data_IF_971597058834
#
_entry.id   IF_971597058834
#
_cell.length_a   1.000
_cell.length_b   1.000
_cell.length_c   1.000
_cell.angle_alpha   90.00
_cell.angle_beta   90.00
_cell.angle_gamma   90.00
#
_symmetry.space_group_name_H-M   'P 1'
#
loop_
_entity.id
_entity.type
_entity.pdbx_description
1 polymer ?
#
# COMPACT_ATOMS: atom_id res chain seq x y z
N UNK A 1 19.18 -84.79 -11.21
CA UNK A 1 19.83 -85.53 -12.45
C UNK A 1 20.28 -84.82 -13.56
N UNK A 2 21.78 -84.53 -13.20
CA UNK A 2 22.63 -84.91 -14.68
C UNK A 2 22.93 -83.08 -15.24
N UNK A 3 24.21 -82.28 -14.99
CA UNK A 3 25.32 -82.52 -15.61
C UNK A 3 25.30 -82.11 -17.18
N UNK A 4 26.65 -80.95 -17.64
CA UNK A 4 27.13 -80.94 -18.53
C UNK A 4 26.20 -80.02 -19.59
N UNK A 5 27.23 -78.81 -20.04
CA UNK A 5 28.46 -78.54 -20.70
C UNK A 5 28.86 -77.11 -20.95
N UNK A 6 29.39 -75.81 -21.04
CA UNK A 6 30.71 -75.43 -21.79
C UNK A 6 29.92 -75.22 -23.17
N UNK A 7 30.39 -74.01 -23.84
CA UNK A 7 31.72 -73.30 -23.37
C UNK A 7 31.95 -72.06 -24.37
N UNK A 8 31.50 -70.90 -24.65
CA UNK A 8 32.34 -69.96 -25.27
C UNK A 8 32.31 -69.10 -26.35
N UNK A 9 31.93 -68.07 -26.29
CA UNK A 9 32.08 -67.22 -27.99
C UNK A 9 32.43 -65.39 -27.45
N UNK A 10 33.36 -65.31 -26.89
CA UNK A 10 34.16 -63.74 -27.05
C UNK A 10 33.34 -62.65 -28.04
N UNK A 11 32.51 -61.41 -27.50
CA UNK A 11 33.90 -60.29 -27.18
C UNK A 11 32.97 -58.87 -27.11
N UNK A 12 33.47 -58.49 -26.80
CA UNK A 12 33.64 -56.95 -25.82
C UNK A 12 33.42 -56.04 -24.83
N UNK A 13 34.15 -55.56 -24.41
CA UNK A 13 33.64 -54.42 -23.21
C UNK A 13 33.18 -53.39 -23.56
N UNK A 14 32.33 -53.10 -22.96
CA UNK A 14 32.16 -51.31 -22.55
C UNK A 14 31.84 -50.96 -21.59
N UNK A 15 32.57 -50.34 -20.86
CA UNK A 15 32.93 -49.72 -19.29
C UNK A 15 31.85 -48.82 -19.01
N UNK A 16 30.85 -49.19 -18.56
CA UNK A 16 29.93 -48.42 -17.40
C UNK A 16 30.47 -47.10 -16.99
N UNK A 17 30.28 -45.76 -17.12
CA UNK A 17 30.81 -44.87 -16.46
C UNK A 17 29.84 -43.90 -15.91
N UNK A 18 29.09 -44.15 -14.27
CA UNK A 18 28.46 -43.63 -13.41
C UNK A 18 28.58 -41.92 -14.13
N UNK A 19 27.83 -41.02 -14.67
CA UNK A 19 27.77 -39.75 -14.43
C UNK A 19 26.40 -39.07 -13.17
N UNK A 20 26.97 -38.75 -12.37
CA UNK A 20 26.59 -38.31 -11.16
C UNK A 20 25.65 -36.94 -11.83
N UNK A 21 24.47 -36.47 -12.50
CA UNK A 21 23.79 -35.35 -12.86
C UNK A 21 23.55 -34.54 -11.20
N UNK A 22 24.40 -33.48 -11.43
CA UNK A 22 24.19 -32.30 -10.54
C UNK A 22 22.98 -31.62 -11.03
N UNK A 23 22.15 -31.75 -11.34
CA UNK A 23 20.77 -31.00 -11.25
C UNK A 23 21.07 -29.55 -10.35
N UNK A 24 22.08 -28.73 -11.23
CA UNK A 24 21.53 -27.55 -10.66
C UNK A 24 20.65 -26.60 -11.03
N UNK A 25 19.78 -26.33 -10.89
CA UNK A 25 18.71 -25.33 -10.48
C UNK A 25 18.86 -24.28 -10.93
N UNK A 26 18.74 -23.69 -12.10
CA UNK A 26 19.13 -22.19 -11.97
C UNK A 26 17.96 -21.19 -11.88
N UNK A 27 17.99 -20.43 -11.09
CA UNK A 27 17.07 -19.19 -10.64
C UNK A 27 16.48 -19.27 -11.74
N UNK A 28 15.03 -19.11 -12.24
CA UNK A 28 14.61 -19.05 -13.39
C UNK A 28 14.40 -17.08 -13.40
N UNK A 29 14.94 -16.49 -14.88
CA UNK A 29 14.54 -15.43 -15.26
C UNK A 29 13.37 -14.70 -14.55
N UNK A 30 12.57 -15.56 -14.02
CA UNK A 30 11.28 -14.53 -13.34
C UNK A 30 11.69 -14.37 -12.52
N UNK A 31 12.46 -14.72 -11.44
CA UNK A 31 12.46 -14.81 -10.10
C UNK A 31 13.65 -13.20 -9.73
N UNK A 32 14.15 -13.17 -10.61
CA UNK A 32 15.49 -11.39 -11.24
C UNK A 32 14.79 -10.63 -10.95
N UNK A 33 13.88 -10.78 -12.44
CA UNK A 33 12.60 -9.47 -12.62
C UNK A 33 11.69 -9.37 -11.93
N UNK A 34 11.56 -10.34 -10.64
CA UNK A 34 10.64 -9.79 -9.68
C UNK A 34 11.04 -9.03 -8.61
N UNK A 35 12.35 -9.24 -8.39
CA UNK A 35 13.33 -8.40 -7.08
C UNK A 35 13.77 -7.54 -6.95
N UNK A 36 13.97 -6.86 -8.56
CA UNK A 36 13.73 -5.17 -9.16
C UNK A 36 13.06 -4.45 -9.29
N UNK A 37 11.61 -5.49 -9.40
CA UNK A 37 10.61 -4.35 -9.45
C UNK A 37 10.09 -4.10 -8.06
N UNK A 38 10.41 -4.73 -7.29
CA UNK A 38 9.72 -4.79 -5.62
C UNK A 38 10.35 -3.52 -5.29
N UNK A 39 9.81 -3.00 -4.22
CA UNK A 39 10.76 -2.17 -2.93
C UNK A 39 11.84 -3.08 -2.25
N UNK A 40 13.10 -2.52 -2.16
CA UNK A 40 14.08 -2.89 -1.22
C UNK A 40 13.64 -3.93 -0.37
N UNK A 41 13.90 -4.72 0.54
CA UNK A 41 13.19 -5.11 1.89
C UNK A 41 14.29 -5.86 2.47
N UNK A 42 14.44 -5.83 4.06
CA UNK A 42 15.17 -6.50 4.64
C UNK A 42 14.25 -6.99 6.13
N UNK A 43 14.46 -8.02 7.27
CA UNK A 43 14.14 -7.85 8.36
C UNK A 43 14.98 -7.79 9.51
N UNK A 44 15.81 -6.83 9.38
CA UNK A 44 17.64 -6.19 10.02
C UNK A 44 16.88 -5.51 10.89
N UNK A 45 16.16 -4.41 10.78
CA UNK A 45 15.30 -3.60 11.60
C UNK A 45 13.76 -3.74 11.35
N UNK A 46 13.16 -2.39 11.51
CA UNK A 46 11.77 -2.67 11.43
C UNK A 46 11.39 -2.07 9.53
N UNK A 47 10.90 -2.32 8.98
CA UNK A 47 10.64 -2.34 7.32
C UNK A 47 10.44 -0.56 7.69
N UNK A 48 10.70 0.21 7.38
CA UNK A 48 9.70 1.98 6.91
C UNK A 48 9.44 1.99 5.39
N UNK A 49 8.32 2.60 5.23
CA UNK A 49 8.18 3.95 3.81
C UNK A 49 7.79 5.11 4.19
N UNK A 50 7.65 5.91 3.18
CA UNK A 50 7.59 7.12 3.61
C UNK A 50 6.39 7.58 2.68
N UNK A 51 4.71 8.05 3.37
CA UNK A 51 3.91 9.02 2.54
C UNK A 51 3.56 9.89 2.67
N UNK A 52 4.27 11.38 1.48
CA UNK A 52 3.99 12.46 2.24
C UNK A 52 3.62 13.59 0.99
N UNK A 53 3.50 14.65 1.52
CA UNK A 53 3.05 15.85 0.38
C UNK A 53 3.79 17.23 1.09
N UNK A 54 4.52 17.76 0.16
CA UNK A 54 4.96 19.20 0.69
C UNK A 54 4.67 19.98 -0.12
N UNK A 55 4.04 20.68 -0.20
CA UNK A 55 3.36 22.22 -1.19
C UNK A 55 5.13 22.55 -2.39
N UNK A 56 6.06 22.65 -1.42
CA UNK A 56 7.07 23.33 -1.74
C UNK A 56 8.14 22.48 -2.06
N UNK A 57 9.32 22.09 -2.88
CA UNK A 57 10.39 21.42 -3.00
C UNK A 57 11.23 21.29 -1.40
N UNK A 58 11.31 20.23 -1.76
CA UNK A 58 11.93 19.76 -0.63
C UNK A 58 13.49 19.89 -0.20
N UNK A 59 14.23 20.20 0.82
CA UNK A 59 15.60 20.92 1.13
C UNK A 59 16.57 19.57 0.65
N UNK A 60 17.66 19.76 0.48
CA UNK A 60 18.96 18.71 0.55
C UNK A 60 18.72 17.42 1.76
N UNK A 61 18.75 17.85 3.26
CA UNK A 61 18.36 17.32 4.50
C UNK A 61 16.79 16.30 4.16
N UNK A 62 15.79 17.40 3.65
CA UNK A 62 14.51 16.07 3.63
C UNK A 62 14.83 15.22 2.72
N UNK A 63 15.69 16.00 1.49
CA UNK A 63 15.53 14.49 0.63
C UNK A 63 16.33 13.69 0.66
N UNK A 64 17.87 13.38 1.57
CA UNK A 64 18.44 12.64 2.19
C UNK A 64 17.89 12.01 2.77
N UNK A 65 16.84 12.72 4.51
CA UNK A 65 15.88 11.83 5.15
C UNK A 65 14.73 10.94 3.58
N UNK A 66 14.64 11.46 3.14
CA UNK A 66 13.48 10.32 1.54
C UNK A 66 14.31 9.21 1.11
N UNK A 67 15.65 9.30 0.91
CA UNK A 67 16.73 8.49 0.24
C UNK A 67 16.91 7.37 0.95
N UNK A 68 16.63 7.46 2.30
CA UNK A 68 16.42 6.03 3.53
C UNK A 68 15.17 5.15 3.17
N UNK A 69 14.23 5.60 2.95
CA UNK A 69 12.81 4.74 2.67
C UNK A 69 13.35 4.27 1.19
N UNK A 70 13.01 2.38 1.02
CA UNK A 70 13.04 1.87 0.11
C UNK A 70 11.62 2.01 -0.84
N UNK A 71 10.52 2.82 -0.27
CA UNK A 71 9.08 3.18 -0.97
C UNK A 71 8.51 4.27 -0.42
N UNK A 72 8.37 5.13 -1.42
CA UNK A 72 7.74 6.37 -1.17
C UNK A 72 6.56 6.87 -1.79
N UNK A 73 5.73 7.66 -1.05
CA UNK A 73 4.26 8.14 -1.93
C UNK A 73 4.48 9.57 -1.69
N UNK A 74 4.51 10.08 -3.01
CA UNK A 74 3.87 11.72 -2.80
C UNK A 74 2.75 12.23 -3.44
N UNK A 75 2.27 12.49 -2.21
CA UNK A 75 1.04 13.21 -2.32
C UNK A 75 0.37 14.10 -3.19
N UNK A 76 -0.78 14.42 -3.55
CA UNK A 76 -1.30 15.17 -4.65
C UNK A 76 -0.29 16.65 -3.61
N UNK A 77 -0.27 17.63 -4.34
CA UNK A 77 0.21 19.24 -4.31
C UNK A 77 1.76 19.73 -4.05
N UNK A 78 2.24 17.91 -4.43
CA UNK A 78 3.86 17.98 -4.00
C UNK A 78 4.52 18.65 -4.99
N UNK A 79 5.63 20.15 -4.31
CA UNK A 79 6.32 20.68 -5.28
C UNK A 79 5.43 21.59 -6.64
N UNK A 80 3.94 22.21 -5.79
CA UNK A 80 2.77 22.89 -6.98
C UNK A 80 3.50 23.96 -6.81
N UNK A 81 3.54 25.16 -5.83
CA UNK A 81 4.17 25.89 -5.52
C UNK A 81 5.61 26.52 -6.37
N UNK A 82 6.53 25.51 -6.46
CA UNK A 82 7.65 25.99 -7.29
C UNK A 82 7.47 25.42 -9.42
N UNK A 83 6.87 24.28 -9.24
CA UNK A 83 6.83 23.56 -10.00
C UNK A 83 5.06 23.51 -11.19
N UNK A 84 4.32 24.44 -10.47
CA UNK A 84 3.50 24.49 -11.35
C UNK A 84 1.75 23.49 -11.48
N UNK A 85 2.17 21.99 -11.34
CA UNK A 85 1.55 21.30 -11.03
C UNK A 85 2.11 20.05 -10.27
N UNK A 86 1.34 19.22 -9.59
CA UNK A 86 1.45 17.71 -9.02
C UNK A 86 2.23 17.01 -9.71
N UNK A 87 2.22 16.83 -11.26
CA UNK A 87 2.97 15.71 -12.17
C UNK A 87 4.45 16.61 -12.09
N UNK A 88 4.52 17.59 -12.08
CA UNK A 88 5.39 18.35 -12.67
C UNK A 88 6.79 18.57 -10.78
N UNK A 89 6.09 18.82 -9.95
CA UNK A 89 6.66 18.97 -8.18
C UNK A 89 6.93 17.35 -8.35
N UNK A 90 5.74 16.55 -8.49
CA UNK A 90 6.58 15.23 -7.82
C UNK A 90 7.51 14.27 -8.83
N UNK A 91 8.02 14.62 -10.35
CA UNK A 91 8.88 14.27 -11.01
C UNK A 91 10.04 14.77 -10.76
N UNK A 92 10.13 16.02 -9.91
CA UNK A 92 11.30 16.65 -9.58
C UNK A 92 11.68 16.37 -8.20
N UNK A 93 10.77 15.96 -7.55
CA UNK A 93 10.98 15.23 -6.00
C UNK A 93 11.48 13.72 -6.33
N UNK A 94 10.94 13.31 -7.16
CA UNK A 94 11.26 11.87 -7.42
C UNK A 94 12.66 11.67 -8.08
N UNK A 95 13.23 12.65 -9.14
CA UNK A 95 14.47 12.60 -9.60
C UNK A 95 15.61 12.74 -8.60
N UNK A 96 14.91 13.93 -7.75
CA UNK A 96 16.12 14.48 -6.91
C UNK A 96 16.09 13.38 -5.75
N UNK A 97 15.17 12.51 -4.97
CA UNK A 97 15.13 11.06 -4.25
C UNK A 97 16.35 10.13 -4.99
N UNK A 98 15.91 9.99 -6.18
CA UNK A 98 16.64 8.59 -7.15
C UNK A 98 17.99 9.10 -7.50
N UNK A 99 18.62 10.07 -7.56
CA UNK A 99 19.87 10.95 -7.21
C UNK A 99 20.87 10.30 -6.37
N UNK A 100 19.89 10.45 -5.03
CA UNK A 100 20.55 9.68 -3.85
C UNK A 100 20.59 8.42 -3.37
N UNK A 101 19.11 8.04 -3.61
CA UNK A 101 18.97 6.02 -4.19
C UNK A 101 18.00 6.09 -4.93
N UNK A 102 19.25 5.53 -5.88
CA UNK A 102 18.21 4.94 -7.24
C UNK A 102 17.18 3.84 -6.82
N UNK A 103 17.86 2.87 -6.09
CA UNK A 103 16.78 2.06 -6.59
C UNK A 103 15.56 2.16 -5.24
N UNK A 104 15.25 3.14 -4.85
CA UNK A 104 13.94 3.54 -3.91
C UNK A 104 12.58 3.61 -4.88
N UNK A 105 11.80 3.51 -4.01
CA UNK A 105 10.38 2.97 -5.41
C UNK A 105 9.34 4.74 -4.81
N UNK A 106 9.58 4.56 -6.21
CA UNK A 106 8.21 6.43 -5.45
C UNK A 106 7.01 6.15 -6.75
N UNK A 107 6.24 5.94 -6.12
CA UNK A 107 4.72 6.11 -6.19
C UNK A 107 4.16 7.41 -6.66
N UNK A 108 3.54 7.79 -7.63
CA UNK A 108 2.61 9.57 -7.66
C UNK A 108 0.75 8.89 -7.31
N UNK A 109 0.87 9.50 -6.20
CA UNK A 109 -0.63 9.62 -5.56
C UNK A 109 -1.49 10.00 -6.97
N UNK A 110 -2.59 9.24 -7.53
CA UNK A 110 -3.68 9.47 -7.88
C UNK A 110 -5.08 8.92 -7.48
N UNK A 111 -6.38 10.17 -7.29
CA UNK A 111 -7.15 9.62 -6.91
C UNK A 111 -8.35 9.24 -7.89
N UNK A 112 -9.18 7.99 -7.39
CA UNK A 112 -9.71 7.59 -8.92
C UNK A 112 -11.23 7.99 -8.75
N UNK A 113 -12.17 8.57 -7.43
CA UNK A 113 -12.79 9.12 -7.39
C UNK A 113 -12.89 10.77 -7.16
N UNK A 114 -12.01 11.70 -6.67
CA UNK A 114 -11.86 12.68 -6.18
C UNK A 114 -11.07 13.86 -6.80
N UNK A 115 -11.45 14.36 -7.21
CA UNK A 115 -10.77 15.24 -8.17
C UNK A 115 -10.31 17.12 -7.34
N UNK A 116 -9.07 17.19 -7.48
CA UNK A 116 -8.46 18.35 -7.14
C UNK A 116 -8.08 18.87 -7.47
N UNK A 117 -7.86 20.21 -7.91
CA UNK A 117 -7.62 21.11 -8.79
C UNK A 117 -6.07 21.77 -8.61
N UNK A 118 -5.32 20.66 -9.50
CA UNK A 118 -3.73 21.09 -8.88
C UNK A 118 -3.18 19.93 -9.64
N UNK A 119 -3.75 20.02 -10.87
CA UNK A 119 -3.43 18.66 -11.67
C UNK A 119 -2.97 19.45 -13.06
N UNK A 120 -1.31 19.03 -14.06
CA UNK A 120 -1.33 19.66 -15.37
C UNK A 120 -2.52 18.80 -16.38
N UNK A 121 -3.32 18.32 -16.26
CA UNK A 121 -4.24 17.07 -16.84
C UNK A 121 -5.35 17.87 -16.77
N UNK A 122 -5.59 18.58 -15.59
CA UNK A 122 -6.70 19.47 -15.37
C UNK A 122 -7.34 19.95 -16.86
N UNK A 123 -6.29 20.23 -17.80
CA UNK A 123 -6.34 21.50 -19.03
C UNK A 123 -7.05 20.27 -19.71
N UNK A 124 -6.77 18.90 -20.17
CA UNK A 124 -7.71 18.34 -20.81
C UNK A 124 -9.41 17.84 -20.02
N UNK A 125 -9.53 17.69 -18.83
CA UNK A 125 -10.56 17.67 -18.09
C UNK A 125 -11.45 18.60 -18.31
N UNK A 126 -10.80 19.88 -18.30
CA UNK A 126 -11.76 20.98 -18.67
C UNK A 126 -12.74 20.77 -20.33
N UNK A 127 -12.18 20.34 -21.05
CA UNK A 127 -12.35 20.12 -22.39
C UNK A 127 -13.57 18.96 -22.61
N UNK A 128 -13.58 18.01 -21.26
CA UNK A 128 -14.77 17.18 -21.48
C UNK A 128 -16.18 17.67 -21.09
N UNK A 129 -16.87 16.68 -21.72
CA UNK A 129 -18.30 17.24 -21.37
C UNK A 129 -18.90 16.36 -20.10
N UNK A 130 -19.69 17.19 -19.02
CA UNK A 130 -19.46 16.61 -17.86
C UNK A 130 -18.97 15.91 -17.21
N UNK A 131 -17.41 15.97 -16.63
CA UNK A 131 -16.08 15.18 -16.11
C UNK A 131 -16.82 15.23 -15.04
N UNK A 132 -17.87 15.35 -14.46
CA UNK A 132 -18.15 15.53 -12.63
C UNK A 132 -19.66 14.80 -12.36
N UNK A 133 -19.90 14.08 -11.17
CA UNK A 133 -20.87 13.66 -10.53
C UNK A 133 -22.09 14.87 -10.24
N UNK A 134 -23.12 14.84 -10.84
CA UNK A 134 -24.12 15.93 -10.43
C UNK A 134 -25.12 15.68 -9.48
N UNK A 135 -24.99 15.85 -8.21
CA UNK A 135 -25.95 15.88 -7.36
C UNK A 135 -27.66 16.39 -7.84
N UNK A 136 -28.63 15.99 -6.95
CA UNK A 136 -29.90 16.18 -7.26
C UNK A 136 -30.38 17.99 -7.08
N UNK A 137 -29.34 18.44 -6.27
CA UNK A 137 -29.34 20.22 -6.38
C UNK A 137 -28.61 20.43 -7.19
N UNK A 138 -27.97 19.77 -8.50
CA UNK A 138 -27.44 20.66 -9.43
C UNK A 138 -25.90 20.73 -9.21
N UNK A 139 -25.44 20.57 -7.80
CA UNK A 139 -23.79 20.98 -7.30
C UNK A 139 -23.05 19.80 -7.69
N UNK A 140 -22.29 20.05 -8.29
CA UNK A 140 -20.92 18.98 -8.29
C UNK A 140 -19.85 18.69 -7.46
N UNK A 141 -20.12 19.56 -6.36
CA UNK A 141 -19.15 19.66 -5.09
C UNK A 141 -20.01 18.12 -4.10
N UNK A 142 -19.63 17.56 -4.10
CA UNK A 142 -20.41 16.38 -3.77
C UNK A 142 -19.25 15.81 -2.76
N UNK A 143 -18.16 16.04 -2.65
CA UNK A 143 -17.37 15.48 -1.87
C UNK A 143 -17.05 16.59 -0.78
N UNK A 144 -17.47 16.18 0.37
CA UNK A 144 -17.80 17.18 1.34
C UNK A 144 -17.65 18.85 1.40
N UNK A 145 -18.69 18.24 0.22
CA UNK A 145 -19.37 19.78 -0.13
C UNK A 145 -18.52 20.64 -0.52
N UNK A 146 -17.37 20.31 -0.65
CA UNK A 146 -15.98 21.51 -1.26
C UNK A 146 -15.53 21.38 -2.50
N UNK A 147 -15.42 19.61 -3.06
CA UNK A 147 -14.19 19.37 -3.76
C UNK A 147 -15.64 18.36 -4.64
N UNK A 148 -15.20 18.34 -6.19
CA UNK A 148 -16.10 17.22 -7.18
C UNK A 148 -15.60 15.80 -6.82
N UNK A 149 -16.56 15.10 -7.51
CA UNK A 149 -16.48 13.67 -7.95
C UNK A 149 -16.11 13.81 -8.96
N UNK A 150 -15.21 12.76 -9.99
CA UNK A 150 -15.73 12.16 -11.12
C UNK A 150 -16.68 11.17 -11.23
N UNK A 151 -17.51 11.81 -12.67
CA UNK A 151 -18.22 10.85 -13.26
C UNK A 151 -17.63 9.97 -13.85
N UNK A 152 -17.46 8.48 -13.03
CA UNK A 152 -16.29 7.48 -14.27
C UNK A 152 -17.32 6.80 -14.80
N UNK A 153 -18.51 7.10 -15.05
CA UNK A 153 -19.92 6.19 -15.96
C UNK A 153 -19.66 7.41 -17.53
N UNK A 154 -18.86 8.19 -17.12
CA UNK A 154 -18.22 8.97 -18.94
C UNK A 154 -16.99 8.36 -18.98
N UNK A 155 -17.09 7.89 -20.56
CA UNK A 155 -16.00 7.28 -21.18
C UNK A 155 -14.77 7.89 -21.47
N UNK A 156 -15.38 9.50 -21.50
CA UNK A 156 -13.97 10.45 -22.13
C UNK A 156 -13.09 10.46 -20.52
N UNK A 157 -13.82 10.53 -19.40
CA UNK A 157 -13.46 10.78 -18.29
C UNK A 157 -12.23 9.92 -17.55
N UNK A 158 -12.49 7.80 -18.63
CA UNK A 158 -12.10 7.29 -18.42
C UNK A 158 -10.94 6.90 -19.15
N UNK A 159 -11.03 7.37 -20.21
CA UNK A 159 -10.05 7.76 -21.21
C UNK A 159 -8.58 8.64 -20.64
N UNK A 160 -9.08 9.83 -20.08
CA UNK A 160 -8.38 10.67 -19.32
C UNK A 160 -8.07 10.33 -18.23
N UNK A 161 -8.13 9.92 -17.70
CA UNK A 161 -7.66 9.16 -16.35
C UNK A 161 -6.90 8.20 -16.46
N UNK A 162 -6.76 7.48 -17.43
CA UNK A 162 -6.49 6.23 -17.91
C UNK A 162 -4.79 6.86 -18.52
N UNK A 163 -5.33 7.79 -19.32
CA UNK A 163 -3.71 8.32 -20.48
C UNK A 163 -2.99 9.10 -19.34
N UNK A 164 -3.24 9.83 -18.50
CA UNK A 164 -2.58 10.77 -17.71
C UNK A 164 -2.16 9.48 -16.84
N UNK A 165 -2.32 8.10 -16.26
CA UNK A 165 -1.84 7.61 -15.37
C UNK A 165 -0.68 6.68 -16.06
N UNK A 166 -0.53 6.49 -17.70
CA UNK A 166 0.17 6.01 -18.25
C UNK A 166 1.31 7.14 -18.52
N UNK A 167 0.93 8.38 -18.55
CA UNK A 167 2.33 9.41 -19.03
C UNK A 167 2.69 9.61 -17.83
N UNK A 168 2.33 9.78 -16.69
CA UNK A 168 3.08 10.13 -15.38
C UNK A 168 4.44 8.72 -14.93
N UNK A 169 3.39 7.65 -15.51
CA UNK A 169 4.31 6.29 -15.18
C UNK A 169 5.56 6.10 -16.65
N UNK A 170 5.65 7.01 -17.45
CA UNK A 170 6.16 7.11 -18.28
C UNK A 170 7.61 7.42 -17.81
N UNK A 171 7.64 7.89 -16.76
CA UNK A 171 8.82 8.71 -16.16
C UNK A 171 10.01 7.63 -15.53
N UNK A 172 11.21 7.86 -15.84
CA UNK A 172 12.09 6.84 -14.97
C UNK A 172 12.66 6.96 -13.75
N UNK A 173 11.68 8.01 -13.03
CA UNK A 173 11.81 8.15 -11.74
C UNK A 173 10.53 7.57 -10.91
N UNK A 174 9.69 7.56 -11.71
CA UNK A 174 8.37 6.95 -11.34
C UNK A 174 7.60 5.76 -11.50
N UNK A 175 8.33 4.80 -10.28
CA UNK A 175 8.37 3.27 -10.50
C UNK A 175 6.62 2.78 -10.57
N UNK A 176 5.05 3.88 -10.04
CA UNK A 176 3.91 3.25 -10.04
C UNK A 176 3.14 4.17 -9.51
N UNK A 177 2.02 3.87 -9.47
CA UNK A 177 0.89 4.66 -8.35
C UNK A 177 0.57 4.13 -7.55
N UNK A 178 0.00 5.13 -6.39
CA UNK A 178 -0.60 4.90 -5.64
C UNK A 178 -2.00 5.02 -5.67
N UNK A 179 -3.10 4.29 -5.90
CA UNK A 179 -4.35 4.69 -6.20
C UNK A 179 -5.50 4.69 -5.14
N UNK A 180 -5.81 5.76 -4.85
CA UNK A 180 -6.80 6.52 -3.44
C UNK A 180 -8.55 6.22 -4.54
N UNK A 181 -9.11 6.46 -3.42
CA UNK A 181 -10.72 6.86 -3.18
C UNK A 181 -11.60 5.74 -3.72
N UNK A 182 -10.84 3.77 -3.73
CA UNK A 182 -11.37 3.51 -4.16
C UNK A 182 -12.21 2.87 -3.18
N UNK A 183 -12.15 3.06 -1.73
CA UNK A 183 -13.11 2.86 -0.84
C UNK A 183 -14.99 3.92 -1.13
N UNK A 184 -14.31 5.12 -1.76
CA UNK A 184 -15.63 5.83 -1.93
C UNK A 184 -16.49 5.31 -3.48
N UNK A 185 -15.60 4.44 -4.18
CA UNK A 185 -15.86 4.09 -5.42
C UNK A 185 -16.59 3.04 -5.44
N UNK A 186 -16.28 2.17 -4.16
CA UNK A 186 -17.13 0.72 -4.10
C UNK A 186 -17.92 0.85 -3.44
N UNK A 187 -18.01 1.63 -2.08
CA UNK A 187 -19.22 1.72 -1.14
C UNK A 187 -20.14 2.18 -1.40
N UNK A 188 -21.33 1.23 -1.64
CA UNK A 188 -22.76 1.37 -2.24
C UNK A 188 -23.26 2.76 -1.17
N UNK A 189 -22.88 2.68 -0.45
CA UNK A 189 -23.83 4.24 0.48
C UNK A 189 -23.38 5.53 0.04
N UNK A 190 -21.93 5.25 -0.37
CA UNK A 190 -21.66 6.94 -0.99
C UNK A 190 -22.17 7.44 -1.78
N UNK A 191 -22.17 8.67 -1.64
CA UNK A 191 -23.13 9.83 -2.74
C UNK A 191 -24.69 8.98 -2.92
N UNK A 192 -25.19 7.95 -2.84
CA UNK A 192 -26.26 7.30 -3.47
C UNK A 192 -27.40 8.33 -3.09
N UNK A 193 -27.85 9.00 -2.18
CA UNK A 193 -29.12 9.54 -1.81
C UNK A 193 -28.66 10.97 -2.63
N UNK A 194 -27.16 11.12 -2.94
CA UNK A 194 -26.81 12.58 -4.17
C UNK A 194 -27.11 12.53 -5.52
N UNK A 195 -26.47 11.38 -5.89
CA UNK A 195 -27.03 11.01 -7.78
C UNK A 195 -27.59 10.04 -7.63
N UNK A 196 -28.47 9.40 -6.57
CA UNK A 196 -29.40 8.65 -6.99
C UNK A 196 -28.86 6.59 -7.18
N UNK A 197 -29.72 5.89 -6.84
CA UNK A 197 -29.03 4.54 -7.12
C UNK A 197 -28.69 4.05 -8.32
N UNK A 198 -29.02 4.02 -9.80
CA UNK A 198 -28.59 3.84 -11.10
C UNK A 198 -27.37 3.84 -11.24
N UNK A 199 -27.23 6.03 -11.05
CA UNK A 199 -25.79 6.62 -11.19
C UNK A 199 -25.09 5.87 -10.25
N UNK A 200 -25.18 5.77 -9.38
CA UNK A 200 -24.22 5.41 -8.39
C UNK A 200 -23.69 3.57 -9.13
N UNK A 201 -24.45 2.60 -9.26
CA UNK A 201 -24.19 1.69 -9.69
C UNK A 201 -23.78 1.37 -10.89
N UNK A 202 -23.87 2.29 -11.81
CA UNK A 202 -23.22 2.98 -13.05
C UNK A 202 -21.50 3.42 -12.80
N UNK A 203 -21.23 3.85 -11.77
CA UNK A 203 -19.99 4.50 -11.33
C UNK A 203 -19.19 3.25 -10.33
N UNK A 204 -19.67 2.28 -10.06
CA UNK A 204 -18.73 1.67 -9.73
C UNK A 204 -18.63 0.16 -10.48
N UNK A 205 -19.54 -0.12 -11.32
CA UNK A 205 -19.15 -0.39 -12.87
C UNK A 205 -18.42 0.06 -13.57
N UNK A 206 -18.02 1.02 -13.67
CA UNK A 206 -17.12 2.09 -14.37
C UNK A 206 -15.74 1.67 -14.03
N UNK A 207 -15.86 1.82 -11.94
CA UNK A 207 -14.32 1.67 -11.57
C UNK A 207 -13.73 -0.12 -11.81
N UNK A 208 -14.30 -0.72 -11.94
CA UNK A 208 -14.33 -2.06 -12.76
C UNK A 208 -13.77 -2.04 -13.65
N UNK A 209 -14.33 -1.10 -14.69
CA UNK A 209 -13.85 -1.19 -16.28
C UNK A 209 -11.94 -0.56 -16.22
N UNK A 210 -11.99 0.32 -15.23
CA UNK A 210 -10.82 1.44 -15.19
C UNK A 210 -9.81 0.32 -14.59
N UNK A 211 -10.16 -0.26 -13.48
CA UNK A 211 -9.20 -1.19 -12.75
C UNK A 211 -8.37 -2.46 -13.59
N UNK A 212 -9.34 -2.89 -14.23
CA UNK A 212 -9.05 -3.94 -15.16
C UNK A 212 -7.98 -3.54 -16.35
N UNK A 213 -8.65 -2.01 -16.55
CA UNK A 213 -7.80 -1.58 -18.24
C UNK A 213 -6.77 -1.21 -17.34
N UNK A 214 -6.21 -0.51 -16.08
CA UNK A 214 -4.67 -0.06 -16.10
C UNK A 214 -3.84 -0.41 -16.30
N UNK A 215 -3.86 -2.21 -15.63
CA UNK A 215 -2.16 -3.12 -16.26
C UNK A 215 -2.21 -2.99 -16.99
N UNK A 216 -3.16 -3.03 -18.18
CA UNK A 216 -2.97 -3.17 -19.99
C UNK A 216 -2.27 -1.29 -20.42
N UNK A 217 -2.67 -0.25 -19.67
CA UNK A 217 -2.55 0.67 -19.84
C UNK A 217 -1.00 1.28 -19.78
N UNK A 218 -0.71 0.81 -18.10
CA UNK A 218 0.58 1.13 -18.05
C UNK A 218 1.85 0.45 -19.07
N UNK A 219 2.83 1.19 -19.28
CA UNK A 219 3.39 0.46 -19.87
C UNK A 219 4.76 0.56 -18.67
N UNK A 220 5.74 -0.66 -18.91
CA UNK A 220 6.47 -1.12 -18.27
C UNK A 220 5.81 -1.81 -17.03
N UNK A 221 6.52 -3.22 -16.51
CA UNK A 221 6.49 -3.48 -15.30
C UNK A 221 6.21 -2.18 -13.68
N UNK A 222 5.28 -1.17 -13.73
CA UNK A 222 4.79 -0.20 -12.98
C UNK A 222 3.83 -1.09 -11.86
N UNK A 223 4.53 -0.16 -10.75
CA UNK A 223 3.50 -0.77 -8.90
C UNK A 223 2.54 -0.04 -9.36
N UNK A 224 1.16 -0.90 -8.69
CA UNK A 224 -0.38 -0.22 -8.41
C UNK A 224 -0.73 -1.15 -7.03
N UNK A 225 -0.32 0.06 -6.18
CA UNK A 225 -0.44 0.17 -4.75
C UNK A 225 -1.97 1.01 -4.39
N UNK A 226 -2.92 0.46 -3.74
CA UNK A 226 -4.06 0.98 -3.19
C UNK A 226 -4.77 0.97 -2.31
N UNK A 227 -5.74 2.31 -1.74
CA UNK A 227 -6.27 2.29 -0.21
C UNK A 227 -7.37 1.03 -0.53
N UNK A 228 -7.29 -0.13 -0.23
CA UNK A 228 -8.48 -1.09 -0.35
C UNK A 228 -8.40 -2.13 0.55
N UNK A 229 -7.61 -2.70 1.31
CA UNK A 229 -8.08 -2.93 2.45
C UNK A 229 -8.86 -2.60 3.23
N UNK A 230 -10.20 -2.67 3.73
CA UNK A 230 -11.17 -2.17 4.75
C UNK A 230 -12.07 -3.41 4.88
N UNK A 231 -11.64 -3.40 6.37
CA UNK A 231 -12.57 -4.16 6.55
C UNK A 231 -14.23 -4.28 6.91
N UNK A 232 -14.90 -3.27 6.64
CA UNK A 232 -16.03 -3.00 6.07
C UNK A 232 -16.75 -3.89 4.88
N UNK A 233 -15.83 -4.16 4.17
CA UNK A 233 -16.35 -4.68 2.87
C UNK A 233 -16.42 -6.12 3.44
N UNK A 234 -17.10 -7.17 2.31
CA UNK A 234 -17.27 -8.34 2.79
C UNK A 234 -16.11 -8.74 3.52
N UNK A 235 -15.35 -9.10 1.92
CA UNK A 235 -14.11 -10.04 1.95
C UNK A 235 -12.77 -8.66 2.67
N UNK A 236 -13.28 -8.06 3.53
CA UNK A 236 -12.24 -6.94 4.01
C UNK A 236 -11.43 -6.51 2.61
N UNK A 237 -12.17 -6.07 1.47
CA UNK A 237 -11.51 -5.59 0.29
C UNK A 237 -10.40 -6.78 -0.50
N UNK A 238 -10.32 -7.68 0.25
CA UNK A 238 -9.66 -8.76 -0.33
C UNK A 238 -10.03 -8.89 -1.74
N UNK A 239 -11.09 -8.79 -1.62
CA UNK A 239 -12.26 -9.22 -3.66
C UNK A 239 -11.95 -8.16 -4.40
N UNK A 240 -10.79 -6.97 -4.10
CA UNK A 240 -10.79 -6.13 -5.12
C UNK A 240 -9.15 -5.88 -5.02
N UNK A 241 -8.46 -6.47 -4.28
CA UNK A 241 -6.86 -6.31 -4.57
C UNK A 241 -6.25 -7.75 -5.29
N UNK A 242 -7.21 -7.96 -6.18
CA UNK A 242 -6.14 -8.52 -7.51
C UNK A 242 -5.88 -7.39 -8.66
N UNK A 243 -6.43 -6.56 -8.59
CA UNK A 243 -6.29 -4.90 -9.61
C UNK A 243 -5.02 -4.28 -9.08
N UNK A 244 -4.06 -4.86 -8.06
CA UNK A 244 -3.25 -3.99 -7.34
C UNK A 244 -2.11 -5.12 -6.84
N UNK A 245 -0.74 -4.56 -7.01
CA UNK A 245 0.38 -5.39 -6.11
C UNK A 245 0.70 -5.19 -4.91
N UNK A 246 -0.47 -4.87 -3.88
CA UNK A 246 -0.65 -4.29 -2.65
C UNK A 246 -1.76 -3.04 -2.47
N UNK A 247 -1.77 -3.02 -0.87
CA UNK A 247 -2.63 -2.39 -0.44
C UNK A 247 -1.66 -1.27 0.51
N UNK A 248 -2.28 0.30 0.63
CA UNK A 248 -2.12 0.98 1.79
C UNK A 248 -3.09 0.55 2.87
N UNK A 249 -2.67 0.60 4.12
CA UNK A 249 -3.78 0.86 5.26
C UNK A 249 -3.78 1.69 5.59
N UNK A 250 -5.17 2.14 5.81
CA UNK A 250 -5.60 3.81 6.92
C UNK A 250 -7.15 2.79 7.77
N UNK A 251 -7.46 3.61 8.12
CA UNK A 251 -8.87 3.76 8.93
C UNK A 251 -9.29 2.28 9.38
N UNK A 252 -7.81 1.57 10.10
CA UNK A 252 -7.81 0.18 9.97
C UNK A 252 -8.67 -0.08 11.40
N UNK A 253 -8.74 0.93 12.01
CA UNK A 253 -9.43 1.00 13.28
C UNK A 253 -10.50 1.78 13.70
N UNK A 254 -10.76 2.20 13.02
CA UNK A 254 -12.69 2.65 12.21
C UNK A 254 -13.30 1.65 12.31
N UNK A 255 -13.78 1.22 13.13
CA UNK A 255 -15.33 0.21 13.00
C UNK A 255 -16.30 1.11 12.76
N UNK A 256 -17.25 0.20 11.42
CA UNK A 256 -18.10 0.74 11.05
C UNK A 256 -20.06 -0.08 11.15
N UNK A 257 -21.18 -0.08 10.94
CA UNK A 257 -21.93 -0.70 10.61
C UNK A 257 -22.24 -1.74 11.78
N UNK A 258 -22.04 -1.15 12.98
CA UNK A 258 -22.48 -1.71 14.48
C UNK A 258 -21.92 -2.93 14.64
N UNK A 259 -20.27 -2.81 13.89
CA UNK A 259 -19.15 -4.05 14.65
C UNK A 259 -18.70 -3.03 15.71
N UNK A 260 -18.27 -4.26 16.50
CA UNK A 260 -17.49 -3.84 17.57
C UNK A 260 -15.91 -3.77 17.32
N UNK A 261 -15.28 -2.73 17.71
CA UNK A 261 -14.19 -2.31 17.61
C UNK A 261 -13.27 -3.37 17.03
N UNK A 262 -13.09 -4.52 18.20
CA UNK A 262 -12.21 -5.48 18.58
C UNK A 262 -12.33 -6.29 17.03
N UNK A 263 -13.48 -6.54 16.96
CA UNK A 263 -13.74 -7.97 15.72
C UNK A 263 -13.75 -7.35 14.26
N UNK A 264 -14.05 -5.80 14.23
CA UNK A 264 -13.32 -4.82 12.89
C UNK A 264 -11.91 -5.15 12.55
N UNK A 265 -11.26 -4.71 14.24
CA UNK A 265 -9.83 -5.29 13.89
C UNK A 265 -9.18 -6.24 13.64
N UNK A 266 -9.89 -7.08 14.30
CA UNK A 266 -9.38 -8.82 13.85
C UNK A 266 -9.86 -9.02 12.50
N UNK A 267 -10.33 -9.21 11.63
CA UNK A 267 -11.11 -9.26 10.26
C UNK A 267 -9.93 -8.26 9.97
N UNK A 268 -9.60 -6.83 9.86
CA UNK A 268 -8.74 -6.36 9.40
C UNK A 268 -7.01 -7.26 9.24
N UNK A 269 -6.83 -7.47 10.73
CA UNK A 269 -5.42 -8.43 10.65
C UNK A 269 -5.42 -9.04 9.91
N UNK A 270 -6.80 -10.34 9.82
CA UNK A 270 -6.44 -11.47 9.08
C UNK A 270 -6.18 -11.17 7.63
N UNK A 271 -6.97 -10.09 7.05
CA UNK A 271 -7.18 -9.60 5.43
C UNK A 271 -5.93 -9.08 5.70
N UNK A 272 -4.68 -8.24 6.12
CA UNK A 272 -3.65 -8.04 5.77
C UNK A 272 -2.70 -9.32 5.89
N UNK A 273 -2.62 -10.42 6.79
CA UNK A 273 -1.73 -11.33 6.73
C UNK A 273 -2.23 -12.03 5.58
N UNK A 274 -3.43 -12.44 5.33
CA UNK A 274 -3.93 -12.99 4.45
C UNK A 274 -3.12 -12.14 2.73
N UNK A 275 -3.02 -10.84 2.64
CA UNK A 275 -2.46 -10.34 1.71
C UNK A 275 -0.75 -10.42 1.31
N UNK A 276 -0.50 -9.62 2.64
CA UNK A 276 0.73 -10.20 3.09
C UNK A 276 1.36 -11.46 2.44
N UNK A 277 1.21 -12.52 3.34
CA UNK A 277 1.33 -14.12 2.82
C UNK A 277 1.22 -14.36 1.41
N UNK A 278 0.36 -13.81 0.62
CA UNK A 278 0.31 -13.78 -0.75
C UNK A 278 1.42 -12.70 -1.47
N UNK A 279 2.24 -12.44 -1.05
CA UNK A 279 3.78 -11.43 -1.58
C UNK A 279 2.93 -10.10 -1.99
N UNK A 280 1.63 -9.61 -1.78
CA UNK A 280 1.72 -8.37 -1.74
C UNK A 280 2.06 -7.19 -0.95
N UNK A 281 2.45 -5.80 -1.69
CA UNK A 281 3.02 -4.65 -0.66
C UNK A 281 2.00 -4.78 0.12
N UNK A 282 2.22 -3.93 1.25
CA UNK A 282 2.04 -3.91 2.61
C UNK A 282 2.16 -2.12 2.89
N UNK A 283 1.90 -1.11 2.44
CA UNK A 283 2.14 -0.06 3.40
C UNK A 283 1.10 0.23 4.44
N UNK A 284 1.41 0.09 5.71
CA UNK A 284 0.96 0.41 6.59
C UNK A 284 1.03 1.41 7.32
N UNK A 285 0.05 2.50 7.35
CA UNK A 285 -0.12 3.92 7.75
C UNK A 285 -1.30 3.18 9.38
N UNK A 286 -0.66 4.43 10.21
CA UNK A 286 -1.42 4.32 11.30
C UNK A 286 -1.57 5.36 11.71
N UNK A 287 -2.10 6.82 11.98
CA UNK A 287 -1.89 8.00 12.74
C UNK A 287 -1.81 7.59 14.03
N UNK A 288 -1.61 9.13 14.86
CA UNK A 288 -1.37 9.17 16.11
C UNK A 288 -2.63 9.75 16.60
N UNK A 289 -3.71 10.09 16.04
CA UNK A 289 -4.74 10.59 16.87
C UNK A 289 -6.23 9.39 15.72
N UNK A 290 -7.53 9.67 16.76
CA UNK A 290 -8.41 8.87 15.98
C UNK A 290 -8.73 9.29 14.17
N UNK A 291 -8.95 8.04 14.04
CA UNK A 291 -9.56 8.44 12.55
C UNK A 291 -10.51 8.62 12.60
N UNK A 292 -10.79 9.44 11.44
CA UNK A 292 -12.16 9.78 11.61
C UNK A 292 -12.76 10.15 9.73
N UNK A 293 -13.18 8.57 9.30
CA UNK A 293 -13.48 9.31 7.93
C UNK A 293 -14.85 10.11 7.25
N UNK A 294 -14.35 11.13 7.63
CA UNK A 294 -15.60 12.42 7.32
C UNK A 294 -16.20 12.21 6.66
N UNK A 295 -16.13 11.10 5.11
CA UNK A 295 -16.52 11.36 4.41
C UNK A 295 -17.69 10.21 4.14
N UNK A 296 -16.75 9.40 4.54
CA UNK A 296 -18.22 8.05 4.44
C UNK A 296 -19.36 8.14 5.86
N UNK A 297 -19.24 8.74 6.73
CA UNK A 297 -20.05 9.04 7.89
C UNK A 297 -21.09 10.12 7.23
N UNK A 298 -22.22 9.56 7.11
CA UNK A 298 -23.21 10.27 7.53
C UNK A 298 -23.71 10.64 8.46
N UNK A 299 -22.74 10.18 9.55
CA UNK A 299 -23.16 11.27 11.07
C UNK A 299 -21.47 11.22 11.82
N UNK A 300 -21.33 12.41 11.56
CA UNK A 300 -19.60 12.57 12.22
C UNK A 300 -19.57 11.66 13.26
N UNK A 301 -18.84 10.37 13.19
CA UNK A 301 -18.31 9.94 13.99
C UNK A 301 -17.26 10.61 15.11
N UNK A 302 -17.72 11.13 15.44
CA UNK A 302 -16.95 12.17 16.73
C UNK A 302 -16.32 10.75 17.79
N UNK A 303 -15.74 9.84 17.12
CA UNK A 303 -14.55 8.95 18.01
C UNK A 303 -14.03 9.71 19.12
N UNK A 304 -14.01 9.94 20.36
CA UNK A 304 -13.45 10.56 21.53
C UNK A 304 -12.18 9.75 21.54
N UNK A 305 -11.06 10.71 21.47
CA UNK A 305 -10.17 10.30 21.25
C UNK A 305 -9.11 10.41 22.50
N UNK A 306 -9.14 8.88 22.91
CA UNK A 306 -8.34 8.51 23.82
C UNK A 306 -7.25 9.08 23.98
N UNK A 307 -6.92 10.18 24.69
CA UNK A 307 -5.37 10.44 24.81
C UNK A 307 -4.48 9.44 25.23
N UNK A 308 -4.15 9.17 24.32
CA UNK A 308 -2.45 8.41 25.02
C UNK A 308 -1.24 8.53 24.35
N UNK A 309 -0.15 8.52 25.23
CA UNK A 309 0.78 8.87 25.36
C UNK A 309 1.66 8.29 23.89
N UNK A 310 2.81 9.72 23.66
CA UNK A 310 2.57 9.36 21.80
C UNK A 310 3.45 7.95 21.86
N UNK A 311 4.64 7.09 22.98
CA UNK A 311 5.63 6.24 23.10
C UNK A 311 4.50 5.04 23.06
N UNK A 312 3.24 5.09 23.75
CA UNK A 312 2.45 3.87 24.07
C UNK A 312 1.60 3.75 22.49
N UNK A 313 1.17 4.58 22.11
CA UNK A 313 0.49 4.65 20.66
C UNK A 313 1.22 3.99 19.57
N UNK A 314 2.75 4.48 19.38
CA UNK A 314 3.72 4.00 19.02
C UNK A 314 4.07 2.47 18.97
N UNK A 315 4.53 1.80 20.00
CA UNK A 315 4.34 0.63 20.75
C UNK A 315 2.88 -0.27 20.45
N UNK A 316 1.89 -0.04 20.75
CA UNK A 316 0.40 -0.64 19.96
C UNK A 316 0.56 -0.37 18.41
N UNK A 317 0.60 0.64 18.01
CA UNK A 317 1.15 0.75 16.03
C UNK A 317 1.77 -0.79 15.51
N UNK A 318 2.75 -0.30 16.14
CA UNK A 318 4.19 -1.02 15.67
C UNK A 318 3.57 -2.56 16.15
N UNK A 319 3.36 -2.84 16.77
CA UNK A 319 3.28 -4.28 17.36
C UNK A 319 1.85 -4.92 16.53
N UNK A 320 0.59 -4.07 16.05
CA UNK A 320 -0.47 -4.10 15.21
C UNK A 320 0.11 -4.45 13.82
N UNK A 321 1.26 -3.62 13.44
CA UNK A 321 1.77 -3.70 12.33
C UNK A 321 2.80 -5.24 12.39
N UNK A 322 3.32 -5.56 13.39
CA UNK A 322 4.58 -6.99 13.69
C UNK A 322 3.45 -8.11 13.29
N UNK A 323 2.66 -8.15 13.67
CA UNK A 323 1.36 -9.33 14.15
C UNK A 323 0.89 -9.62 12.66
N UNK A 324 1.05 -8.40 11.55
CA UNK A 324 0.20 -8.30 10.35
C UNK A 324 1.57 -8.96 9.35
N UNK A 325 2.92 -8.31 9.70
CA UNK A 325 3.79 -8.32 8.30
C UNK A 325 4.37 -9.42 7.80
N UNK A 326 4.63 -9.29 6.39
CA UNK A 326 5.25 -10.37 6.03
C UNK A 326 6.45 -10.02 4.46
N UNK A 327 7.25 -10.47 3.89
CA UNK A 327 8.04 -9.73 3.49
C UNK A 327 7.29 -8.97 2.29
N UNK A 328 7.97 -7.50 2.23
CA UNK A 328 7.19 -6.23 1.47
C UNK A 328 6.01 -6.13 2.23
N UNK A 329 6.11 -5.86 3.70
CA UNK A 329 5.39 -4.94 4.68
C UNK A 329 6.37 -3.85 4.85
N UNK A 330 5.37 -2.68 4.91
CA UNK A 330 6.41 -1.48 5.57
C UNK A 330 5.19 -0.56 6.27
N UNK A 331 6.23 0.33 7.23
CA UNK A 331 5.61 0.94 8.17
C UNK A 331 5.59 2.36 8.77
N UNK A 332 4.59 2.87 8.80
CA UNK A 332 4.88 4.18 9.12
C UNK A 332 3.75 4.57 10.23
N UNK A 333 3.94 5.18 11.23
CA UNK A 333 3.42 6.20 12.43
C UNK A 333 3.36 7.52 11.52
N UNK A 334 2.03 7.85 11.01
CA UNK A 334 1.68 9.27 10.97
C UNK A 334 1.14 10.12 11.95
N UNK A 335 1.74 11.30 11.34
CA UNK A 335 1.30 13.30 11.72
C UNK A 335 0.44 13.73 11.06
N UNK A 336 -0.38 12.98 9.75
CA UNK A 336 -0.40 13.09 8.75
C UNK A 336 0.77 13.60 7.58
N UNK A 337 -0.10 13.55 6.06
CA UNK A 337 1.03 13.59 4.90
C UNK A 337 1.72 15.31 4.92
N UNK A 338 0.82 16.08 5.19
CA UNK A 338 1.27 17.80 5.07
C UNK A 338 2.69 17.56 5.99
N UNK A 339 4.02 18.24 5.08
CA UNK A 339 4.95 18.67 5.98
C UNK A 339 5.37 20.28 6.37
N UNK A 340 4.09 20.67 5.44
CA UNK A 340 4.64 22.40 5.14
C UNK A 340 4.77 22.66 6.78
N UNK A 341 5.46 23.76 6.96
CA UNK A 341 5.04 24.80 8.17
C UNK A 341 5.51 24.57 9.51
N UNK A 342 6.31 23.19 9.67
CA UNK A 342 6.26 22.81 11.21
C UNK A 342 4.85 21.78 11.58
N UNK A 343 4.00 22.02 10.77
CA UNK A 343 2.99 21.44 11.29
C UNK A 343 2.48 20.03 12.03
N UNK A 344 3.05 18.97 11.40
CA UNK A 344 3.44 17.72 11.63
C UNK A 344 4.87 17.74 12.56
N UNK A 345 4.52 17.05 13.61
CA UNK A 345 5.36 17.04 14.75
C UNK A 345 6.30 15.77 14.30
N UNK A 346 6.09 14.34 13.12
CA UNK A 346 6.12 13.91 13.43
C UNK A 346 7.47 13.25 11.92
N UNK A 347 7.66 14.58 11.21
CA UNK A 347 8.19 14.81 9.96
C UNK A 347 9.80 14.87 10.31
N UNK A 348 10.22 13.83 9.82
CA UNK A 348 12.05 13.78 10.05
C UNK A 348 11.91 12.92 11.93
N UNK A 349 10.75 12.77 12.04
CA UNK A 349 10.93 11.86 13.37
C UNK A 349 11.83 10.58 13.40
N UNK A 350 12.71 9.84 14.00
CA UNK A 350 13.73 9.09 14.63
C UNK A 350 12.80 8.59 16.02
N UNK A 351 12.49 7.32 15.92
CA UNK A 351 11.85 6.71 16.83
C UNK A 351 13.04 5.72 17.24
N UNK A 352 14.06 5.25 18.64
CA UNK A 352 15.14 4.35 18.81
C UNK A 352 14.63 2.97 18.44
N UNK A 353 13.00 2.12 18.29
CA UNK A 353 12.49 1.08 17.94
C UNK A 353 12.52 0.99 16.90
N UNK A 354 13.15 1.57 15.36
CA UNK A 354 13.13 1.71 14.16
C UNK A 354 14.39 0.97 13.98
N UNK A 355 15.49 1.56 15.32
CA UNK A 355 16.84 1.11 14.78
C UNK A 355 17.43 -0.11 15.09
N UNK A 356 16.34 -0.68 15.99
CA UNK A 356 16.29 -2.00 16.96
C UNK A 356 16.63 -3.10 16.03
N UNK A 357 17.61 -4.29 16.16
CA UNK A 357 17.63 -5.38 16.01
C UNK A 357 16.00 -6.13 15.95
N UNK A 358 15.44 -6.55 14.66
CA UNK A 358 14.53 -7.51 14.89
C UNK A 358 14.38 -8.99 14.47
N UNK A 359 14.86 -9.01 12.84
CA UNK A 359 15.31 -10.56 12.69
C UNK A 359 13.98 -11.08 11.79
N UNK A 360 13.96 -12.23 11.09
CA UNK A 360 13.07 -12.33 10.75
C UNK A 360 12.09 -13.05 11.49
N UNK A 361 10.73 -13.04 11.36
CA UNK A 361 9.79 -13.68 11.95
C UNK A 361 9.68 -15.45 12.09
N UNK A 362 9.67 -15.85 13.39
CA UNK A 362 9.93 -17.25 13.60
C UNK A 362 8.84 -17.97 13.64
N UNK A 363 7.72 -17.67 12.74
CA UNK A 363 6.06 -17.71 12.22
C UNK A 363 5.30 -17.05 12.43
N UNK A 364 3.95 -17.48 11.73
CA UNK A 364 2.76 -16.58 11.51
C UNK A 364 2.35 -16.32 13.56
N UNK A 365 1.63 -14.73 13.54
CA UNK A 365 1.48 -14.81 14.71
C UNK A 365 0.09 -15.91 14.79
N UNK A 366 0.10 -16.23 16.38
CA UNK A 366 -0.79 -17.43 17.34
C UNK A 366 -1.86 -15.91 17.87
N UNK A 367 -3.17 -16.41 17.60
CA UNK A 367 -3.96 -15.53 17.86
C UNK A 367 -4.67 -16.60 19.16
N UNK A 368 -5.45 -15.82 20.15
CA UNK A 368 -5.82 -16.94 21.41
C UNK A 368 -6.75 -15.30 21.85
N UNK A 369 -8.26 -15.31 21.16
CA UNK A 369 -9.27 -14.49 21.29
C UNK A 369 -8.60 -13.60 20.91
N UNK A 370 -8.91 -12.30 21.40
CA UNK A 370 -8.57 -10.99 20.65
C UNK A 370 -6.91 -10.66 21.27
N UNK A 371 -6.14 -11.42 21.76
CA UNK A 371 -4.71 -11.55 21.79
C UNK A 371 -3.96 -12.30 20.39
N UNK A 372 -2.79 -11.39 20.32
CA UNK A 372 -2.15 -11.68 19.25
C UNK A 372 -0.76 -12.01 19.90
N UNK A 373 0.23 -12.83 19.36
CA UNK A 373 1.47 -12.99 19.74
C UNK A 373 2.43 -13.34 18.94
N UNK A 374 3.42 -12.98 18.25
CA UNK A 374 4.40 -13.27 17.51
C UNK A 374 6.07 -12.87 18.00
N UNK A 375 7.00 -13.55 17.66
CA UNK A 375 8.11 -13.90 18.17
C UNK A 375 8.63 -13.51 16.46
N UNK A 376 9.86 -12.67 16.62
CA UNK A 376 11.11 -12.29 15.95
C UNK A 376 12.35 -13.36 16.30
N UNK A 377 13.15 -13.06 15.61
CA UNK A 377 14.25 -13.18 16.12
C UNK A 377 15.06 -12.92 17.44
N UNK A 378 15.21 -11.68 17.20
CA UNK A 378 15.09 -10.21 18.25
C UNK A 378 14.28 -9.53 18.98
N UNK A 379 12.83 -10.32 18.50
CA UNK A 379 11.77 -9.65 19.37
C UNK A 379 10.92 -10.74 19.60
N UNK A 380 10.05 -10.37 20.56
CA UNK A 380 8.68 -11.11 21.16
C UNK A 380 7.75 -9.67 21.27
N UNK A 381 6.35 -9.68 20.60
CA UNK A 381 4.71 -9.10 19.90
C UNK A 381 4.14 -9.74 20.60
N UNK A 382 3.38 -8.72 22.17
CA UNK A 382 1.84 -9.40 22.12
C UNK A 382 1.51 -7.64 22.05
N UNK A 383 0.04 -8.35 21.51
CA UNK A 383 -1.02 -7.58 21.22
C UNK A 383 -2.41 -7.80 21.56
N UNK A 384 -3.45 -7.03 22.52
CA UNK A 384 -4.14 -7.17 23.04
C UNK A 384 -5.38 -6.05 22.40
N UNK A 385 -5.96 -6.41 21.13
CA UNK A 385 -6.76 -5.71 20.14
C UNK A 385 -8.49 -4.80 21.20
N UNK A 386 -8.69 -5.67 21.77
CA UNK A 386 -9.68 -5.50 22.40
C UNK A 386 -9.47 -4.68 24.09
N UNK A 387 -8.49 -4.99 24.83
CA UNK A 387 -7.92 -3.98 25.44
C UNK A 387 -6.89 -2.71 25.06
N UNK A 388 -6.77 -2.46 23.60
CA UNK A 388 -6.10 -1.81 23.26
C UNK A 388 -4.22 -1.53 23.97
N UNK A 389 -3.66 -2.95 24.10
CA UNK A 389 -2.86 -2.62 24.62
C UNK A 389 -1.66 -3.67 23.63
N UNK A 390 -0.57 -3.35 23.92
CA UNK A 390 1.01 -4.15 23.09
C UNK A 390 1.98 -3.92 24.14
N UNK A 391 2.79 -4.84 23.77
CA UNK A 391 4.44 -5.05 24.81
C UNK A 391 5.07 -5.67 23.56
N UNK A 392 5.87 -4.60 22.99
CA UNK A 392 7.44 -4.99 22.33
C UNK A 392 8.96 -5.76 23.40
N UNK A 393 8.67 -6.87 23.67
CA UNK A 393 10.44 -7.04 23.71
C UNK A 393 11.48 -7.16 23.30
N UNK A 394 12.11 -6.50 23.16
CA UNK A 394 13.50 -6.65 22.40
C UNK A 394 14.45 -7.47 23.22
N UNK A 395 15.02 -8.33 22.77
CA UNK A 395 16.17 -9.31 23.28
C UNK A 395 17.30 -8.51 22.62
N UNK A 396 18.07 -8.50 23.88
CA UNK A 396 19.34 -8.53 23.56
C UNK A 396 20.32 -8.54 22.62
N UNK A 397 20.88 -8.20 21.79
CA UNK A 397 21.61 -9.09 20.73
C UNK A 397 22.94 -10.05 22.06
N UNK A 398 22.85 -10.92 21.56
CA UNK A 398 24.04 -12.14 22.31
C UNK A 398 25.64 -11.82 21.77
N UNK A 399 26.33 -11.10 22.26
CA UNK A 399 27.24 -10.53 21.96
C UNK A 399 27.87 -11.78 21.30
#
# INVERSE_FOLDING_TARGET
MKRDQDGRGRRDLMKAACVAFLCTVFPGSGEVVASERMPEFSWDTVPLYMHVRKVTAFTPEELKYLSHFPLITFEKTTGLREFGSTESGTEKAAQAVKQLNPKAKILYYRNILVHYDCYEADKDLKKIENPFLVGRSGSTKLVRNKVPAYDLSNKEVQAWWLRNAREVCASESIDGLFIDGNIKALEKGYLRGQIGAAKRDAVTSAYHEVMKQLPQTLEKKSLVVANVIRARFKDAGLEYLDYFDGSYIEGFEHEVGGVERKDYVAKGIAAIQKAARSGKIIAFTIGTGAYADTDMDAHGSQQKVKKTPLQDRLEYSLALFLVCAEKHSYFMLSGGYGVDGGSNKLWMKDFPEYSKPLGPPKGPAVQKGYVYERSFEHADVRLDIDKETAAITWKQASE
#
